data_IF_203533489691
#
_entry.id   IF_203533489691
#
_cell.length_a   1.000
_cell.length_b   1.000
_cell.length_c   1.000
_cell.angle_alpha   90.00
_cell.angle_beta   90.00
_cell.angle_gamma   90.00
#
_symmetry.space_group_name_H-M   'P 1'
#
loop_
_entity.id
_entity.type
_entity.pdbx_description
1 polymer ?
#
# COMPACT_ATOMS: atom_id res chain seq x y z
N UNK A 1 1.71 -26.30 10.43
CA UNK A 1 0.57 -25.67 8.85
C UNK A 1 -0.33 -24.77 9.19
N UNK A 2 -0.59 -23.71 7.88
CA UNK A 2 -1.34 -22.27 8.50
C UNK A 2 -2.44 -22.74 7.96
N UNK A 3 -3.04 -24.22 7.58
CA UNK A 3 -4.54 -24.66 7.48
C UNK A 3 -5.58 -24.12 8.54
N UNK A 4 -5.07 -23.81 9.84
CA UNK A 4 -5.72 -23.54 11.46
C UNK A 4 -6.15 -21.74 11.54
N UNK A 5 -5.44 -21.35 10.53
CA UNK A 5 -5.69 -19.58 10.21
C UNK A 5 -6.62 -19.37 9.49
N UNK A 6 -7.48 -18.50 9.80
CA UNK A 6 -8.60 -17.52 9.30
C UNK A 6 -7.96 -16.42 8.71
N UNK A 7 -8.08 -15.33 7.70
CA UNK A 7 -7.40 -14.13 7.43
C UNK A 7 -9.28 -13.69 7.27
N UNK A 8 -9.17 -12.00 7.38
CA UNK A 8 -10.14 -11.10 7.53
C UNK A 8 -9.80 -10.06 7.36
N UNK A 9 -10.16 -9.39 6.43
CA UNK A 9 -9.85 -7.40 6.24
C UNK A 9 -11.27 -7.30 6.08
N UNK A 10 -11.71 -5.84 6.93
CA UNK A 10 -12.73 -5.19 6.48
C UNK A 10 -12.44 -3.43 7.00
N UNK A 11 -12.50 -2.53 6.24
CA UNK A 11 -12.87 -0.88 6.80
C UNK A 11 -13.76 -0.46 6.40
N UNK A 12 -14.25 0.65 6.99
CA UNK A 12 -15.37 1.44 7.33
C UNK A 12 -15.22 2.87 7.28
N UNK A 13 -15.47 3.68 6.27
CA UNK A 13 -15.60 5.06 6.69
C UNK A 13 -16.16 5.48 7.80
N UNK A 14 -15.50 6.72 8.91
CA UNK A 14 -15.55 7.15 9.79
C UNK A 14 -16.57 7.85 9.40
N UNK A 15 -17.53 8.08 10.69
CA UNK A 15 -18.93 9.37 10.83
C UNK A 15 -18.55 10.79 10.39
N UNK A 16 -17.15 11.20 10.81
CA UNK A 16 -16.66 12.47 10.37
C UNK A 16 -16.68 12.46 8.56
N UNK A 17 -16.38 11.56 8.29
CA UNK A 17 -16.13 11.74 7.00
C UNK A 17 -17.24 11.66 6.14
N UNK A 18 -18.29 10.40 6.49
CA UNK A 18 -19.91 10.66 6.12
C UNK A 18 -20.26 11.92 6.30
N UNK A 19 -19.93 12.57 7.12
CA UNK A 19 -21.10 13.98 7.73
C UNK A 19 -20.24 15.14 6.76
N UNK A 20 -19.21 14.71 6.12
CA UNK A 20 -18.05 16.03 4.76
C UNK A 20 -18.61 15.24 4.16
N UNK A 21 -19.26 14.23 3.13
CA UNK A 21 -19.43 13.58 1.99
C UNK A 21 -17.99 12.94 1.61
N UNK A 22 -17.23 13.22 2.49
CA UNK A 22 -15.39 12.57 2.16
C UNK A 22 -15.74 10.82 1.94
N UNK A 23 -15.16 10.30 1.02
CA UNK A 23 -14.74 8.58 1.11
C UNK A 23 -14.16 8.51 2.04
N UNK A 24 -14.12 6.54 2.29
CA UNK A 24 -12.77 6.13 2.91
C UNK A 24 -11.52 5.94 1.93
N UNK A 25 -10.54 6.18 3.04
CA UNK A 25 -9.15 6.97 2.43
C UNK A 25 -8.44 5.17 3.18
N UNK A 26 -8.57 4.72 4.41
CA UNK A 26 -8.19 3.92 4.30
C UNK A 26 -8.04 2.69 3.03
N UNK A 27 -7.74 1.10 3.46
CA UNK A 27 -7.72 0.78 2.63
C UNK A 27 -6.93 -0.83 3.83
N UNK A 28 -7.92 -2.18 4.01
CA UNK A 28 -7.33 -3.33 3.96
C UNK A 28 -7.16 -4.36 3.42
N UNK A 29 -6.40 -5.39 3.11
CA UNK A 29 -6.49 -6.25 2.50
C UNK A 29 -5.70 -7.85 3.24
N UNK A 30 -6.39 -8.97 2.70
CA UNK A 30 -5.35 -10.13 3.44
C UNK A 30 -5.60 -11.17 2.09
N UNK A 31 -4.71 -12.17 2.91
CA UNK A 31 -3.92 -13.25 2.20
C UNK A 31 -3.72 -14.48 2.61
N UNK A 32 -4.09 -15.62 2.29
CA UNK A 32 -3.62 -16.62 3.01
C UNK A 32 -3.51 -17.95 1.61
N UNK A 33 -2.09 -18.82 2.25
CA UNK A 33 -2.11 -19.75 1.40
C UNK A 33 -1.75 -20.97 2.10
N UNK A 34 -0.88 -22.27 2.10
CA UNK A 34 -0.37 -23.02 2.41
C UNK A 34 0.60 -22.70 3.52
N UNK A 35 1.58 -21.72 2.80
CA UNK A 35 2.85 -21.88 3.12
C UNK A 35 3.06 -20.22 4.25
N UNK A 36 2.06 -19.07 3.39
CA UNK A 36 1.96 -17.80 4.34
C UNK A 36 0.64 -16.93 4.75
N UNK A 37 0.48 -16.33 5.69
CA UNK A 37 -0.57 -15.81 5.63
C UNK A 37 -0.18 -13.87 5.86
N UNK A 38 -0.92 -13.39 5.23
CA UNK A 38 -1.40 -11.94 5.05
C UNK A 38 -1.59 -10.55 5.56
N UNK A 39 -1.65 -10.25 6.58
CA UNK A 39 -2.58 -8.97 6.69
C UNK A 39 -2.23 -7.76 6.61
N UNK A 40 -2.45 -6.55 5.71
CA UNK A 40 -1.93 -5.82 5.72
C UNK A 40 -3.23 -4.56 5.24
N UNK A 41 -2.56 -3.39 6.28
CA UNK A 41 -3.80 -2.10 6.40
C UNK A 41 -2.96 -0.69 5.55
N UNK A 42 -3.71 0.21 5.36
CA UNK A 42 -3.13 1.33 4.78
C UNK A 42 -4.14 2.87 5.26
N UNK A 43 -3.36 3.81 5.62
CA UNK A 43 -4.05 4.66 5.80
C UNK A 43 -3.64 5.94 4.74
N UNK A 44 -4.69 6.41 3.64
CA UNK A 44 -4.61 7.34 2.81
C UNK A 44 -4.44 8.47 3.69
N UNK A 45 -3.60 9.62 3.44
CA UNK A 45 -3.37 11.12 3.83
C UNK A 45 -4.49 11.82 3.62
N UNK A 46 -5.63 11.85 4.71
CA UNK A 46 -6.47 12.84 4.45
C UNK A 46 -6.48 14.45 4.13
N UNK A 47 -5.15 14.93 3.84
CA UNK A 47 -4.92 16.29 3.07
C UNK A 47 -5.54 16.58 2.12
N UNK A 48 -5.80 17.51 1.44
CA UNK A 48 -6.33 18.05 0.39
C UNK A 48 -5.09 18.04 -1.04
N UNK A 49 -3.33 18.13 -0.55
CA UNK A 49 -2.92 17.63 -1.50
C UNK A 49 -2.53 16.43 -1.96
N UNK A 50 -3.38 15.43 -0.90
CA UNK A 50 -3.02 13.86 -1.14
C UNK A 50 -4.54 13.46 -1.33
N UNK A 51 -4.83 14.14 -2.71
CA UNK A 51 -6.77 14.06 -3.48
C UNK A 51 -6.78 12.21 -3.78
N UNK A 52 -6.12 11.57 -3.92
CA UNK A 52 -6.05 10.31 -4.52
C UNK A 52 -5.26 9.23 -3.49
N UNK A 53 -5.03 9.65 -2.14
CA UNK A 53 -5.22 9.22 -1.24
C UNK A 53 -5.71 7.58 -1.02
N UNK A 54 -6.60 7.84 -1.06
CA UNK A 54 -7.35 6.37 -1.19
C UNK A 54 -7.23 5.47 -2.00
N UNK A 55 -6.90 5.85 -3.42
CA UNK A 55 -6.20 5.00 -4.18
C UNK A 55 -4.63 4.84 -4.08
N UNK A 56 -3.98 5.11 -3.55
CA UNK A 56 -2.67 5.43 -3.20
C UNK A 56 -2.79 4.20 -1.70
N UNK A 57 -3.50 3.92 -1.11
CA UNK A 57 -3.51 3.13 0.09
C UNK A 57 -3.52 1.54 -0.72
N UNK A 58 -5.04 1.78 -1.78
CA UNK A 58 -5.21 0.39 -2.34
C UNK A 58 -3.79 -0.09 -2.97
N UNK A 59 -3.34 0.74 -3.91
CA UNK A 59 -2.22 0.10 -4.13
C UNK A 59 -0.99 -0.32 -3.85
N UNK A 60 -1.55 0.24 -2.35
CA UNK A 60 0.25 0.17 -1.25
C UNK A 60 -0.29 -1.53 -0.55
N UNK A 61 -1.80 -1.65 -0.55
CA UNK A 61 -1.56 -3.04 0.12
C UNK A 61 -1.63 -4.27 -0.81
N UNK A 62 -2.09 -3.91 -2.30
CA UNK A 62 -2.01 -4.97 -2.97
C UNK A 62 -0.99 -5.15 -3.76
N UNK A 63 0.13 -3.99 -4.10
CA UNK A 63 1.42 -4.38 -4.22
C UNK A 63 2.60 -4.96 -3.08
N UNK A 64 1.93 -4.64 -1.71
CA UNK A 64 2.53 -5.20 -0.53
C UNK A 64 2.29 -7.02 -0.45
N UNK A 65 0.82 -7.07 -0.73
CA UNK A 65 0.75 -8.64 -0.93
C UNK A 65 1.32 -9.21 -2.29
N UNK A 66 1.72 -8.69 -3.15
CA UNK A 66 2.04 -9.21 -4.58
C UNK A 66 3.16 -9.72 -4.75
N UNK A 67 3.71 -8.75 -4.29
CA UNK A 67 5.93 -8.85 -3.78
C UNK A 67 5.64 -9.75 -2.74
N UNK A 68 5.36 -9.87 -1.41
CA UNK A 68 5.65 -11.21 -0.37
C UNK A 68 4.69 -12.26 -0.79
N UNK A 69 4.01 -12.42 -1.62
CA UNK A 69 3.59 -13.62 -2.70
C UNK A 69 4.62 -14.21 -3.46
N UNK A 70 5.26 -13.51 -4.28
CA UNK A 70 6.20 -13.54 -5.54
C UNK A 70 7.52 -14.05 -4.98
N UNK A 71 7.65 -13.68 -3.09
CA UNK A 71 9.05 -13.73 -2.59
C UNK A 71 9.70 -14.88 -1.93
N UNK A 72 8.04 -15.91 -1.67
CA UNK A 72 8.41 -16.22 -0.87
C UNK A 72 7.50 -17.72 -1.48
N UNK A 73 7.82 -17.70 -2.68
CA UNK A 73 6.78 -19.00 -3.40
C UNK A 73 7.76 -20.28 -3.41
N UNK A 74 9.26 -20.24 -3.18
CA UNK A 74 9.82 -21.45 -2.82
C UNK A 74 10.75 -21.45 -1.65
N UNK A 75 11.47 -22.55 -1.36
CA UNK A 75 12.01 -22.91 -0.16
C UNK A 75 13.18 -21.71 -0.09
N UNK A 76 13.91 -21.32 -0.92
CA UNK A 76 15.29 -20.82 -0.90
C UNK A 76 14.94 -19.37 -0.45
N UNK A 77 13.76 -18.86 -0.80
CA UNK A 77 13.61 -17.33 0.18
C UNK A 77 12.96 -17.50 1.22
N UNK A 78 12.75 -18.49 1.86
CA UNK A 78 12.18 -18.77 2.99
C UNK A 78 13.38 -19.32 3.91
N UNK A 79 14.34 -20.26 3.57
CA UNK A 79 15.33 -20.42 4.32
C UNK A 79 16.68 -18.47 4.11
N UNK A 80 16.00 -18.01 3.33
CA UNK A 80 17.11 -17.00 3.33
C UNK A 80 16.43 -15.68 4.72
N UNK A 81 15.61 -15.67 4.40
CA UNK A 81 14.05 -15.08 5.33
C UNK A 81 14.95 -15.44 7.33
N UNK A 82 14.86 -16.36 7.12
CA UNK A 82 15.48 -17.12 8.77
C UNK A 82 16.96 -16.67 8.74
N UNK A 83 17.58 -16.84 8.22
CA UNK A 83 19.30 -16.65 8.29
C UNK A 83 19.45 -15.39 8.40
N UNK A 84 18.88 -14.11 7.78
CA UNK A 84 19.35 -12.67 7.56
C UNK A 84 17.95 -11.92 7.31
N UNK A 85 17.27 -12.13 8.38
CA UNK A 85 15.49 -10.85 8.66
C UNK A 85 15.93 -9.82 8.09
N UNK A 86 16.56 -9.11 8.74
CA UNK A 86 16.79 -7.89 8.02
C UNK A 86 17.04 -7.30 6.95
N UNK A 87 17.94 -8.45 6.71
CA UNK A 87 18.36 -8.14 5.27
C UNK A 87 17.07 -8.31 4.02
N UNK A 88 16.47 -9.05 4.36
CA UNK A 88 14.94 -9.73 3.25
C UNK A 88 13.87 -8.63 3.53
N UNK A 89 13.62 -7.80 5.08
CA UNK A 89 12.88 -6.85 5.44
C UNK A 89 13.14 -6.14 4.62
N UNK A 90 14.37 -5.50 4.70
CA UNK A 90 14.92 -4.04 4.23
C UNK A 90 14.76 -4.54 2.51
N UNK A 91 14.65 -5.48 1.71
CA UNK A 91 14.48 -5.75 0.05
C UNK A 91 13.35 -6.17 0.28
N UNK A 92 12.32 -5.90 0.72
CA UNK A 92 11.10 -6.32 0.79
C UNK A 92 10.29 -4.69 0.40
N UNK A 93 10.73 -3.92 2.23
CA UNK A 93 10.06 -2.70 1.82
C UNK A 93 10.77 -1.54 0.38
N UNK A 94 11.63 -1.97 0.43
CA UNK A 94 12.71 -1.55 -1.06
C UNK A 94 11.51 -1.52 -2.45
N UNK A 95 11.65 -2.79 -2.42
CA UNK A 95 10.24 -3.60 -4.16
C UNK A 95 8.95 -2.98 -3.56
N UNK A 96 8.61 -3.40 -2.43
CA UNK A 96 6.90 -2.40 -2.35
C UNK A 96 7.10 -1.03 -2.58
N UNK A 97 7.99 -0.61 -2.55
CA UNK A 97 7.99 1.58 -2.45
C UNK A 97 8.25 1.32 -4.02
N UNK A 98 8.99 0.68 -4.45
CA UNK A 98 9.60 0.64 -6.22
C UNK A 98 8.33 0.06 -6.65
N UNK A 99 7.26 -0.90 -6.72
CA UNK A 99 6.48 -1.41 -7.22
C UNK A 99 5.46 -0.72 -7.21
N UNK A 100 5.16 0.15 -5.62
CA UNK A 100 4.38 0.96 -5.62
C UNK A 100 4.35 2.49 -6.79
N UNK A 101 5.13 2.84 -6.63
CA UNK A 101 5.89 4.09 -7.23
C UNK A 101 5.23 4.04 -9.10
N UNK A 102 5.67 2.36 -9.64
CA UNK A 102 4.92 2.02 -11.01
C UNK A 102 3.71 2.12 -10.81
N UNK A 103 2.97 1.60 -10.02
CA UNK A 103 1.50 1.52 -9.93
C UNK A 103 0.79 2.84 -9.95
N UNK A 104 1.06 3.74 -9.41
CA UNK A 104 0.75 4.83 -8.92
C UNK A 104 1.31 6.15 -10.69
N UNK A 105 2.43 6.04 -10.93
CA UNK A 105 2.57 6.00 -12.55
C UNK A 105 1.95 5.53 -13.24
N UNK A 106 1.21 4.42 -13.27
CA UNK A 106 0.14 3.74 -14.61
C UNK A 106 -0.93 3.97 -14.16
N UNK A 107 -1.78 3.86 -13.13
CA UNK A 107 -3.17 4.86 -12.65
C UNK A 107 -2.86 6.49 -13.20
N UNK A 108 -1.78 6.79 -12.90
CA UNK A 108 -2.10 8.77 -13.66
C UNK A 108 -1.58 8.59 -15.20
N UNK A 109 -1.30 7.38 -15.60
CA UNK A 109 -1.28 7.73 -17.42
C UNK A 109 -2.80 6.88 -17.78
N UNK A 110 -3.52 6.56 -17.27
CA UNK A 110 -4.53 5.97 -17.31
C UNK A 110 -5.55 6.60 -17.07
N UNK A 111 -5.49 7.30 -15.82
CA UNK A 111 -6.37 8.48 -14.96
C UNK A 111 -5.90 9.70 -15.19
N UNK A 112 -5.15 10.54 -16.02
CA UNK A 112 -4.76 12.05 -15.76
C UNK A 112 -5.69 12.62 -14.53
N UNK A 113 -4.76 13.52 -14.19
CA UNK A 113 -5.19 14.55 -13.21
C UNK A 113 -6.36 15.35 -14.45
N UNK A 114 -7.55 15.91 -13.39
CA UNK A 114 -8.38 16.34 -14.58
C UNK A 114 -8.52 17.72 -13.20
N UNK A 115 -8.80 19.48 -14.08
CA UNK A 115 -8.84 20.32 -13.50
C UNK A 115 -9.95 20.69 -12.11
N UNK A 116 -10.77 19.22 -11.84
CA UNK A 116 -11.45 19.65 -11.19
C UNK A 116 -10.36 19.33 -9.58
N UNK A 117 -9.27 18.46 -9.25
CA UNK A 117 -9.15 17.83 -8.43
C UNK A 117 -8.00 18.95 -8.02
N UNK A 118 -7.43 19.53 -9.18
CA UNK A 118 -6.54 20.96 -8.95
C UNK A 118 -7.26 22.04 -7.98
N UNK A 119 -8.55 21.94 -7.89
CA UNK A 119 -9.22 23.39 -7.14
C UNK A 119 -9.09 22.73 -5.36
N UNK A 120 -8.76 24.25 -5.26
CA UNK A 120 -8.77 24.76 -3.36
C UNK A 120 -7.07 23.80 -3.88
N UNK A 121 -6.03 23.52 -4.12
CA UNK A 121 -4.71 23.52 -4.25
C UNK A 121 -3.64 24.67 -4.33
N UNK A 122 -2.90 25.27 -3.55
CA UNK A 122 -1.88 25.86 -3.86
C UNK A 122 -1.64 26.00 -5.36
N UNK A 123 -1.42 27.50 -5.80
CA UNK A 123 -1.00 27.75 -7.11
C UNK A 123 0.93 26.79 -7.39
N UNK A 124 1.18 27.28 -6.59
CA UNK A 124 2.87 26.54 -7.25
C UNK A 124 3.02 24.53 -7.08
N UNK A 125 2.23 24.33 -5.90
CA UNK A 125 1.63 22.80 -6.09
C UNK A 125 1.09 22.58 -7.61
N UNK A 126 -0.07 22.98 -8.12
CA UNK A 126 -0.55 22.92 -9.12
C UNK A 126 0.04 22.85 -10.44
N UNK A 127 1.45 23.95 -10.60
CA UNK A 127 2.14 24.32 -11.17
C UNK A 127 3.46 23.30 -11.18
N UNK A 128 3.98 22.19 -9.81
CA UNK A 128 4.26 21.47 -9.76
C UNK A 128 3.78 20.05 -10.47
N UNK A 129 2.86 19.68 -9.73
CA UNK A 129 1.92 18.29 -10.84
C UNK A 129 1.92 18.64 -12.31
N UNK A 130 1.25 19.69 -12.76
CA UNK A 130 1.55 20.00 -14.26
C UNK A 130 3.02 19.57 -14.77
N UNK A 131 4.10 20.34 -14.21
CA UNK A 131 5.27 19.66 -14.52
C UNK A 131 5.76 18.17 -14.47
N UNK A 132 4.30 17.55 -14.40
CA UNK A 132 4.81 15.90 -14.40
C UNK A 132 5.93 15.98 -12.94
N UNK A 133 6.26 16.74 -11.91
CA UNK A 133 6.59 16.24 -10.46
C UNK A 133 6.09 16.02 -8.95
N UNK A 134 6.74 15.42 -8.34
CA UNK A 134 6.03 15.28 -6.96
C UNK A 134 4.42 14.58 -7.17
N UNK A 135 4.29 13.78 -8.17
CA UNK A 135 2.88 12.79 -8.55
C UNK A 135 2.28 12.19 -7.46
N UNK A 136 3.63 10.94 -7.34
CA UNK A 136 3.43 10.26 -5.97
C UNK A 136 3.18 10.70 -4.28
N UNK A 137 3.09 12.46 -4.46
CA UNK A 137 2.56 12.98 -2.96
C UNK A 137 0.91 12.60 -3.02
N UNK A 138 0.33 13.08 -4.24
CA UNK A 138 -0.96 13.15 -4.21
C UNK A 138 -1.37 11.70 -4.00
N UNK A 139 -0.94 10.44 -3.92
CA UNK A 139 -1.40 9.41 -3.63
C UNK A 139 -1.15 9.23 -2.24
N UNK A 140 -0.30 9.70 -1.54
CA UNK A 140 0.22 9.85 -0.15
C UNK A 140 -0.83 8.93 0.62
N UNK A 141 0.19 7.53 1.72
CA UNK A 141 -0.47 7.05 2.53
C UNK A 141 0.82 5.94 3.15
N UNK A 142 0.25 5.40 4.37
CA UNK A 142 0.87 4.81 5.10
C UNK A 142 0.69 3.00 4.44
N UNK A 143 1.77 2.34 5.18
CA UNK A 143 1.43 1.00 4.89
C UNK A 143 1.96 0.07 6.27
N UNK A 144 0.75 -0.66 6.67
CA UNK A 144 1.68 -1.50 8.11
C UNK A 144 0.75 -3.75 7.43
N UNK A 145 1.68 -4.06 7.41
CA UNK A 145 1.79 -5.60 7.34
C UNK A 145 2.50 -6.42 8.02
N UNK A 146 1.25 -7.94 8.40
CA UNK A 146 2.40 -8.99 9.25
C UNK A 146 2.09 -9.94 8.20
N UNK A 147 3.18 -10.61 8.17
CA UNK A 147 3.40 -11.84 7.09
C UNK A 147 3.81 -12.67 8.20
N UNK A 148 3.02 -13.74 8.07
CA UNK A 148 3.17 -15.21 9.26
C UNK A 148 3.37 -16.30 7.73
N UNK A 149 4.52 -17.06 8.79
CA UNK A 149 5.15 -18.05 8.28
C UNK A 149 4.78 -19.28 8.89
N UNK A 150 4.93 -20.55 8.85
CA UNK A 150 5.12 -21.72 9.71
C UNK A 150 5.30 -22.08 10.96
N UNK A 151 6.67 -21.49 11.07
CA UNK A 151 6.84 -21.09 12.47
C UNK A 151 7.58 -19.84 13.06
N UNK A 152 7.33 -18.50 12.08
CA UNK A 152 7.57 -16.93 12.70
C UNK A 152 6.59 -16.25 12.03
N UNK A 153 6.83 -14.99 12.34
CA UNK A 153 5.95 -13.90 11.35
C UNK A 153 7.24 -12.39 11.95
N UNK A 154 6.92 -11.55 11.08
CA UNK A 154 7.19 -10.25 10.80
C UNK A 154 6.06 -9.22 10.63
N UNK A 155 6.96 -8.08 10.94
CA UNK A 155 5.90 -6.68 10.54
C UNK A 155 6.70 -5.79 9.74
N UNK A 156 6.14 -4.90 8.75
CA UNK A 156 6.88 -4.18 7.98
C UNK A 156 5.62 -2.98 8.07
N UNK A 157 6.32 -1.66 8.34
CA UNK A 157 5.74 -0.42 8.34
C UNK A 157 6.68 0.41 7.57
N UNK A 158 6.03 1.24 6.56
CA UNK A 158 5.99 2.45 5.69
C UNK A 158 5.18 3.35 5.38
#
# INVERSE_FOLDING_TARGET
MLSDYITHSAYQIGISHISKGLGCEDFSADYIDENIAIAVISDGHGDKNCFRSAKGAELACTVAIDIVKGMFTDSEALASIRLSPDRVITELEKAIIYNWNLRVSDDIRCNPFTDNEYEGLDENVVITLKSGQKHQKVYGCTLIMCVFLEDFWFGIQI
#
